data_IF_677980020084
#
_entry.id   IF_677980020084
#
_cell.length_a   1.000
_cell.length_b   1.000
_cell.length_c   1.000
_cell.angle_alpha   90.00
_cell.angle_beta   90.00
_cell.angle_gamma   90.00
#
_symmetry.space_group_name_H-M   'P 1'
#
loop_
_entity.id
_entity.type
_entity.pdbx_description
1 polymer ?
#
# COMPACT_ATOMS: atom_id res chain seq x y z
N UNK A 1 -0.03 12.31 -9.97
CA UNK A 1 1.16 12.82 -9.93
C UNK A 1 1.61 12.62 -11.49
N UNK A 2 1.65 13.78 -11.91
CA UNK A 2 2.57 13.51 -13.42
C UNK A 2 4.04 13.05 -13.29
N UNK A 3 4.68 12.15 -14.34
CA UNK A 3 5.99 11.56 -14.89
C UNK A 3 6.58 13.40 -13.98
N UNK A 4 6.37 14.45 -14.13
CA UNK A 4 7.21 15.92 -13.62
C UNK A 4 7.13 16.13 -12.63
N UNK A 5 6.36 14.99 -11.63
CA UNK A 5 6.32 15.20 -9.82
C UNK A 5 7.22 14.15 -9.56
N UNK A 6 7.79 13.55 -10.01
CA UNK A 6 8.80 12.65 -9.50
C UNK A 6 10.03 13.45 -9.11
N UNK A 7 10.59 12.92 -8.06
CA UNK A 7 12.07 13.69 -7.58
C UNK A 7 13.19 13.76 -8.69
N UNK A 8 14.27 14.15 -8.93
CA UNK A 8 15.23 13.74 -9.36
C UNK A 8 16.18 12.62 -9.37
N UNK A 9 17.03 11.99 -10.08
CA UNK A 9 17.60 10.81 -9.78
C UNK A 9 18.41 11.35 -8.44
N UNK A 10 19.05 12.23 -8.54
CA UNK A 10 19.76 12.36 -7.48
C UNK A 10 19.19 12.47 -5.57
N UNK A 11 18.12 12.59 -6.10
CA UNK A 11 16.95 12.28 -4.15
C UNK A 11 17.50 11.24 -4.04
N UNK A 12 16.65 10.09 -5.04
CA UNK A 12 16.90 8.59 -4.14
C UNK A 12 18.54 7.72 -4.09
N UNK A 13 19.56 9.00 -5.30
CA UNK A 13 20.60 8.23 -5.07
C UNK A 13 21.41 8.88 -3.29
N UNK A 14 21.06 10.27 -2.99
CA UNK A 14 21.09 10.04 -1.57
C UNK A 14 20.81 9.89 -0.65
N UNK A 15 19.49 8.95 -0.66
CA UNK A 15 18.54 8.09 0.44
C UNK A 15 20.22 6.54 0.67
N UNK A 16 19.96 6.36 2.18
CA UNK A 16 20.48 5.07 2.09
C UNK A 16 19.79 3.85 1.27
N UNK A 17 20.53 2.72 0.81
CA UNK A 17 20.43 1.47 0.24
C UNK A 17 19.58 0.63 0.71
N UNK A 18 18.81 -0.13 -0.62
CA UNK A 18 17.63 -0.93 0.70
C UNK A 18 16.49 -0.27 1.17
N UNK A 19 15.74 -0.35 2.11
CA UNK A 19 14.66 -0.05 2.72
C UNK A 19 14.25 1.24 2.32
N UNK A 20 15.11 2.26 2.14
CA UNK A 20 15.08 3.77 2.88
C UNK A 20 14.73 4.16 0.86
N UNK A 21 15.40 3.77 -0.11
CA UNK A 21 15.44 3.97 -1.15
C UNK A 21 14.04 3.30 -2.01
N UNK A 22 13.69 2.04 -1.36
CA UNK A 22 12.40 1.35 -1.80
C UNK A 22 11.12 1.78 -1.30
N UNK A 23 11.54 2.32 0.30
CA UNK A 23 10.04 3.05 0.47
C UNK A 23 9.92 4.41 -0.13
N UNK A 24 10.93 5.02 -0.41
CA UNK A 24 10.93 6.40 -1.03
C UNK A 24 10.49 5.71 -2.77
N UNK A 25 10.81 4.92 -3.41
CA UNK A 25 9.96 4.44 -4.44
C UNK A 25 8.92 4.21 -4.76
N UNK A 26 8.29 3.56 -3.59
CA UNK A 26 6.95 3.21 -3.78
C UNK A 26 6.03 4.24 -3.02
N UNK A 27 6.50 5.63 -2.01
CA UNK A 27 5.71 6.71 -2.45
C UNK A 27 5.67 7.80 -3.40
N UNK A 28 6.25 7.12 -4.47
CA UNK A 28 5.96 8.33 -5.84
C UNK A 28 5.47 7.75 -6.67
N UNK A 29 5.47 6.17 -6.49
CA UNK A 29 4.48 5.04 -7.38
C UNK A 29 2.88 6.03 -7.74
N UNK A 30 2.24 5.68 -8.52
CA UNK A 30 0.83 6.21 -8.30
C UNK A 30 0.19 4.84 -7.80
N UNK A 31 -0.75 5.06 -7.29
CA UNK A 31 -1.58 3.65 -7.16
C UNK A 31 -2.18 2.64 -8.49
N UNK A 32 -2.45 1.69 -8.52
CA UNK A 32 -2.95 1.04 -9.98
C UNK A 32 -3.82 1.88 -9.83
N UNK A 33 -4.87 1.65 -10.92
CA UNK A 33 -6.21 2.52 -11.09
C UNK A 33 -6.72 0.99 -12.05
N UNK A 34 -8.11 0.75 -12.18
CA UNK A 34 -8.93 0.25 -12.75
C UNK A 34 -9.59 0.89 -14.28
N UNK A 35 -8.78 0.65 -15.30
CA UNK A 35 -9.42 1.09 -16.41
C UNK A 35 -9.90 0.28 -17.34
N UNK A 36 -11.25 0.78 -18.38
CA UNK A 36 -11.86 0.06 -19.44
C UNK A 36 -10.71 0.01 -21.07
N UNK A 37 -9.64 1.40 -20.87
CA UNK A 37 -8.91 1.45 -21.47
C UNK A 37 -7.61 0.73 -21.85
N UNK A 38 -6.94 0.34 -22.70
CA UNK A 38 -5.59 -0.51 -22.39
C UNK A 38 -4.70 1.16 -21.91
N UNK A 39 -3.96 1.17 -21.01
CA UNK A 39 -3.15 1.49 -20.35
C UNK A 39 -1.71 1.06 -20.02
N UNK A 40 -0.59 1.82 -19.85
CA UNK A 40 0.62 1.54 -19.46
C UNK A 40 0.58 0.85 -18.21
N UNK A 41 1.08 -0.24 -17.65
CA UNK A 41 1.52 -0.45 -16.25
C UNK A 41 2.84 -0.18 -15.74
N UNK A 42 3.10 1.22 -15.22
CA UNK A 42 4.51 1.29 -14.91
C UNK A 42 5.35 0.42 -13.80
N UNK A 43 4.68 0.20 -13.17
CA UNK A 43 5.23 -0.57 -11.79
C UNK A 43 5.78 -2.38 -12.59
N UNK A 44 4.86 -2.58 -13.64
CA UNK A 44 5.45 -3.91 -13.86
C UNK A 44 5.70 -4.14 -15.12
N UNK A 45 6.12 -2.53 -15.96
CA UNK A 45 7.02 -2.22 -17.56
C UNK A 45 6.02 -3.23 -18.40
N UNK A 46 4.51 -3.33 -18.23
CA UNK A 46 3.84 -3.73 -19.40
C UNK A 46 3.42 -2.60 -20.01
N UNK A 47 2.89 -2.47 -21.94
CA UNK A 47 1.89 -1.28 -22.37
C UNK A 47 0.71 -1.30 -22.26
N UNK A 48 0.47 -3.11 -22.08
CA UNK A 48 -1.37 -3.18 -21.53
C UNK A 48 -1.22 -4.47 -20.17
N UNK A 49 -1.47 -4.21 -19.27
CA UNK A 49 -2.24 -5.03 -18.31
C UNK A 49 -3.58 -5.57 -17.97
N UNK A 50 -3.90 -6.79 -17.47
CA UNK A 50 -5.40 -7.02 -17.21
C UNK A 50 -5.34 -8.17 -15.78
N UNK A 51 -5.94 -7.86 -15.18
CA UNK A 51 -5.78 -9.34 -14.06
C UNK A 51 -7.03 -10.18 -14.14
N UNK A 52 -6.65 -11.42 -14.27
CA UNK A 52 -7.79 -12.35 -14.80
C UNK A 52 -7.61 -13.71 -13.81
N UNK A 53 -6.74 -14.05 -13.21
CA UNK A 53 -5.99 -15.26 -12.89
C UNK A 53 -6.72 -15.78 -11.23
N UNK A 54 -7.71 -14.86 -10.90
CA UNK A 54 -7.99 -14.77 -9.58
C UNK A 54 -10.02 -14.48 -9.46
N UNK A 55 -10.82 -15.48 -10.59
CA UNK A 55 -12.00 -15.47 -10.68
C UNK A 55 -13.31 -15.19 -9.29
N UNK A 56 -12.37 -16.32 -8.51
CA UNK A 56 -13.22 -16.85 -7.15
C UNK A 56 -13.43 -15.89 -6.08
N UNK A 57 -12.47 -15.15 -6.48
CA UNK A 57 -11.70 -13.66 -5.01
C UNK A 57 -11.67 -12.16 -5.46
N UNK A 58 -11.76 -12.12 -6.82
CA UNK A 58 -11.97 -10.79 -7.58
C UNK A 58 -12.66 -10.98 -8.47
N UNK A 59 -13.71 -9.73 -8.34
CA UNK A 59 -14.84 -9.34 -9.46
C UNK A 59 -14.44 -8.95 -10.70
N UNK A 60 -13.79 -8.19 -10.21
CA UNK A 60 -13.13 -7.52 -11.78
C UNK A 60 -12.35 -8.71 -12.74
N UNK A 61 -11.73 -10.03 -12.01
CA UNK A 61 -11.48 -11.08 -13.04
C UNK A 61 -12.55 -11.75 -13.64
N UNK A 62 -13.47 -11.96 -12.77
CA UNK A 62 -14.65 -12.41 -13.02
C UNK A 62 -15.20 -12.08 -14.40
N UNK A 63 -15.54 -10.39 -14.63
CA UNK A 63 -15.97 -9.79 -15.69
C UNK A 63 -15.31 -10.57 -16.53
N UNK A 64 -13.64 -10.02 -16.65
CA UNK A 64 -12.87 -10.47 -17.93
C UNK A 64 -13.03 -12.09 -17.87
N UNK A 65 -13.04 -12.74 -17.41
CA UNK A 65 -14.08 -14.31 -17.69
C UNK A 65 -14.79 -14.00 -18.29
N UNK A 66 -16.11 -13.24 -18.11
CA UNK A 66 -17.35 -13.51 -18.93
C UNK A 66 -17.09 -12.70 -20.04
N UNK A 67 -16.52 -11.56 -20.42
CA UNK A 67 -16.31 -11.00 -21.93
C UNK A 67 -15.30 -11.79 -22.81
N UNK A 68 -14.24 -12.48 -22.12
CA UNK A 68 -13.49 -13.63 -22.98
C UNK A 68 -14.49 -14.65 -23.26
N UNK A 69 -15.12 -15.22 -22.19
CA UNK A 69 -16.37 -16.25 -22.46
C UNK A 69 -17.22 -15.89 -23.84
N UNK A 70 -17.96 -14.50 -24.13
CA UNK A 70 -19.06 -13.96 -25.03
C UNK A 70 -18.50 -13.70 -25.68
N UNK A 71 -17.14 -13.25 -26.16
CA UNK A 71 -16.07 -13.54 -27.32
C UNK A 71 -15.71 -14.23 -28.19
N UNK A 72 -15.75 -15.78 -26.98
CA UNK A 72 -14.79 -17.15 -27.51
C UNK A 72 -16.50 -17.71 -28.33
N UNK A 73 -17.67 -17.37 -27.76
CA UNK A 73 -19.03 -17.96 -28.28
C UNK A 73 -19.74 -17.08 -29.22
N UNK A 74 -19.60 -15.96 -29.32
CA UNK A 74 -19.56 -15.32 -30.39
C UNK A 74 -19.25 -15.45 -32.06
N UNK A 75 -17.58 -15.68 -31.77
CA UNK A 75 -16.70 -16.13 -32.43
C UNK A 75 -17.19 -17.44 -33.30
N UNK A 76 -17.99 -18.73 -32.45
CA UNK A 76 -17.94 -19.84 -32.75
C UNK A 76 -19.05 -19.94 -33.26
N UNK A 77 -20.21 -18.91 -33.70
CA UNK A 77 -21.52 -18.57 -34.15
C UNK A 77 -21.90 -20.19 -34.27
N UNK A 78 -22.64 -20.65 -32.80
CA UNK A 78 -24.28 -21.39 -32.93
C UNK A 78 -24.80 -20.66 -31.81
N UNK A 79 -26.13 -20.04 -31.75
CA UNK A 79 -26.70 -19.29 -31.26
C UNK A 79 -26.73 -18.79 -29.72
N UNK A 80 -27.07 -18.32 -28.97
CA UNK A 80 -27.31 -17.64 -27.77
C UNK A 80 -26.38 -17.56 -26.94
N UNK A 81 -25.41 -16.93 -27.59
CA UNK A 81 -24.06 -16.63 -27.07
C UNK A 81 -24.77 -15.35 -25.66
N UNK A 82 -24.42 -15.47 -24.25
CA UNK A 82 -24.98 -14.44 -23.59
C UNK A 82 -24.03 -13.07 -24.43
N UNK A 83 -24.72 -12.31 -24.53
CA UNK A 83 -24.01 -11.20 -24.98
C UNK A 83 -23.06 -10.26 -23.93
N UNK A 84 -21.65 -9.83 -25.01
CA UNK A 84 -20.75 -9.22 -24.17
C UNK A 84 -21.44 -7.95 -23.25
N UNK A 85 -20.93 -7.62 -21.78
CA UNK A 85 -21.39 -6.30 -21.19
C UNK A 85 -20.99 -5.43 -22.73
N UNK A 86 -21.62 -3.92 -22.24
CA UNK A 86 -21.30 -2.97 -23.13
C UNK A 86 -20.03 -2.12 -22.61
N UNK A 87 -19.18 -1.14 -22.86
CA UNK A 87 -18.74 -0.63 -22.55
C UNK A 87 -18.71 0.58 -21.31
N UNK A 88 -20.46 0.90 -21.51
CA UNK A 88 -20.59 1.64 -20.55
C UNK A 88 -21.37 0.56 -19.12
N UNK A 89 -21.45 -0.37 -19.42
CA UNK A 89 -22.29 -1.12 -18.08
C UNK A 89 -20.82 -1.88 -17.94
N UNK A 90 -19.60 -1.92 -18.22
CA UNK A 90 -18.25 -2.76 -17.74
C UNK A 90 -17.76 -1.17 -17.05
N UNK A 91 -18.33 -0.21 -17.54
CA UNK A 91 -17.40 1.03 -16.66
C UNK A 91 -18.62 1.25 -15.23
N UNK A 92 -19.53 0.84 -14.73
CA UNK A 92 -20.79 1.00 -13.76
C UNK A 92 -20.11 0.43 -12.77
N UNK A 93 -19.69 -1.38 -13.58
CA UNK A 93 -19.60 -2.28 -12.84
C UNK A 93 -17.62 -1.89 -12.27
N UNK A 94 -16.79 -1.91 -12.59
CA UNK A 94 -15.64 -1.29 -12.35
C UNK A 94 -15.77 -0.20 -11.47
N UNK A 95 -16.57 0.67 -11.60
CA UNK A 95 -16.98 2.04 -10.26
C UNK A 95 -17.19 1.29 -9.56
N UNK A 96 -18.31 0.93 -9.48
CA UNK A 96 -19.27 0.60 -8.60
C UNK A 96 -18.05 -0.63 -7.40
N UNK A 97 -17.29 -1.45 -8.22
CA UNK A 97 -16.37 -2.24 -7.58
C UNK A 97 -14.82 -1.04 -6.72
N UNK A 98 -14.61 0.02 -7.54
CA UNK A 98 -13.78 0.81 -6.80
C UNK A 98 -14.03 0.87 -5.49
N UNK A 99 -15.26 1.73 -5.15
CA UNK A 99 -15.64 2.14 -4.34
C UNK A 99 -15.71 0.59 -3.09
N UNK A 100 -16.11 0.02 -3.36
CA UNK A 100 -16.45 -1.76 -2.52
C UNK A 100 -14.63 -2.35 -1.91
N UNK A 101 -13.49 -1.93 -2.67
CA UNK A 101 -12.61 -2.60 -2.52
C UNK A 101 -12.05 -1.20 -1.99
N UNK A 102 -11.75 -0.04 -2.04
CA UNK A 102 -11.71 0.93 -1.19
C UNK A 102 -12.11 0.75 0.31
N UNK A 103 -13.91 0.45 0.54
CA UNK A 103 -13.76 -0.10 1.29
C UNK A 103 -13.47 -0.85 2.69
N UNK A 104 -13.77 -1.82 1.75
CA UNK A 104 -13.03 -3.46 2.25
C UNK A 104 -10.95 -3.46 2.57
N UNK A 105 -10.39 -2.59 1.98
CA UNK A 105 -9.21 -2.12 2.69
C UNK A 105 -8.94 -1.28 3.54
N UNK A 106 -10.38 -0.46 3.95
CA UNK A 106 -10.11 0.23 5.38
C UNK A 106 -10.42 -0.18 6.50
N UNK A 107 -11.24 -1.21 6.53
CA UNK A 107 -11.85 -2.30 7.12
C UNK A 107 -10.52 -3.32 7.48
N UNK A 108 -10.05 -3.82 6.31
CA UNK A 108 -8.97 -4.43 7.03
C UNK A 108 -7.64 -4.21 7.44
N UNK A 109 -7.44 -2.66 6.72
CA UNK A 109 -6.04 -1.66 7.44
C UNK A 109 -6.14 -2.22 9.54
N UNK A 110 -8.14 -1.92 9.51
CA UNK A 110 -8.26 -1.50 11.09
C UNK A 110 -7.75 -2.38 11.41
N UNK A 111 -8.17 -3.69 10.92
CA UNK A 111 -8.19 -4.90 11.44
C UNK A 111 -6.87 -5.21 11.68
N UNK A 112 -5.77 -5.60 10.86
CA UNK A 112 -4.37 -5.48 10.88
C UNK A 112 -3.83 -5.00 12.29
N UNK A 113 -4.32 -3.98 12.32
CA UNK A 113 -3.87 -2.68 13.19
C UNK A 113 -3.74 -2.92 14.39
N UNK A 114 -5.18 -3.67 14.45
CA UNK A 114 -5.77 -4.05 15.80
C UNK A 114 -4.68 -5.01 16.44
N UNK A 115 -4.64 -6.28 15.63
CA UNK A 115 -3.79 -7.16 15.89
C UNK A 115 -2.37 -7.27 15.84
N UNK A 116 -1.66 -6.01 15.23
CA UNK A 116 -0.72 -5.35 15.79
C UNK A 116 -0.49 -4.84 17.16
N UNK A 117 -1.44 -4.19 16.97
CA UNK A 117 -1.20 -3.41 18.71
C UNK A 117 -1.66 -4.72 20.14
N UNK A 118 -2.77 -5.37 19.47
CA UNK A 118 -2.82 -6.61 20.80
C UNK A 118 -1.30 -7.52 20.40
N UNK A 119 -0.67 -7.40 19.70
CA UNK A 119 0.47 -8.17 19.91
C UNK A 119 1.22 -7.46 20.51
N UNK A 120 1.33 -5.91 20.23
CA UNK A 120 2.53 -5.36 21.26
C UNK A 120 1.78 -5.09 22.62
N UNK A 121 0.59 -5.10 22.68
CA UNK A 121 -0.28 -5.26 24.06
C UNK A 121 0.49 -6.50 25.11
N UNK A 122 0.49 -7.86 24.07
CA UNK A 122 1.21 -9.07 24.99
C UNK A 122 2.65 -8.96 25.38
N UNK A 123 3.26 -7.98 24.87
CA UNK A 123 4.71 -7.88 24.61
C UNK A 123 5.59 -6.35 24.97
N UNK A 124 4.40 -5.79 25.98
CA UNK A 124 4.51 -4.59 27.00
C UNK A 124 6.22 -5.08 27.70
N UNK A 125 7.16 -4.16 26.97
CA UNK A 125 8.21 -4.15 28.02
C UNK A 125 9.36 -4.65 27.10
N UNK A 126 8.83 -5.61 25.75
CA UNK A 126 9.73 -5.82 25.31
C UNK A 126 10.57 -4.97 23.83
N UNK A 127 11.80 -5.17 23.63
CA UNK A 127 13.02 -4.23 22.72
C UNK A 127 12.64 -5.14 21.45
N UNK A 128 13.00 -4.71 20.37
CA UNK A 128 12.33 -4.74 19.05
C UNK A 128 13.70 -3.94 18.34
N UNK A 129 14.63 -4.63 18.11
CA UNK A 129 15.44 -3.84 16.29
C UNK A 129 14.61 -2.83 15.23
N UNK A 130 14.55 -1.98 15.14
CA UNK A 130 14.43 -1.07 14.49
C UNK A 130 14.81 -0.24 13.51
N UNK A 131 14.65 -0.04 12.25
CA UNK A 131 15.24 0.45 11.18
C UNK A 131 14.68 2.06 10.75
N UNK A 132 15.88 2.52 10.51
CA UNK A 132 15.01 4.34 10.79
C UNK A 132 14.72 4.57 9.08
N UNK A 133 13.42 4.47 8.44
CA UNK A 133 13.03 3.92 7.38
C UNK A 133 12.55 5.23 6.32
N UNK A 134 11.80 5.94 6.98
CA UNK A 134 11.81 7.14 6.51
C UNK A 134 11.72 8.38 7.43
N UNK A 135 11.30 9.68 6.89
CA UNK A 135 10.82 10.79 7.64
C UNK A 135 10.17 12.09 6.80
N UNK A 136 8.66 12.52 7.54
CA UNK A 136 8.00 13.01 7.47
C UNK A 136 8.08 14.35 8.17
N UNK A 137 8.38 14.92 7.30
CA UNK A 137 8.73 16.99 8.43
C UNK A 137 7.56 16.99 7.57
N UNK A 138 6.61 17.86 8.92
CA UNK A 138 5.24 18.33 8.48
C UNK A 138 5.43 19.48 9.34
N UNK A 139 6.79 19.79 9.43
CA UNK A 139 6.54 21.21 10.51
C UNK A 139 6.54 22.62 9.71
N UNK A 140 6.49 22.52 8.46
CA UNK A 140 6.09 23.62 7.59
C UNK A 140 4.26 23.88 7.55
N UNK A 141 3.43 23.00 8.02
CA UNK A 141 2.24 22.83 8.15
C UNK A 141 1.60 22.92 9.68
N UNK A 142 2.90 23.09 10.59
CA UNK A 142 2.10 23.29 11.79
C UNK A 142 2.41 21.84 12.55
N UNK A 143 2.70 20.82 12.16
CA UNK A 143 3.03 19.24 12.16
C UNK A 143 4.28 19.28 13.18
N UNK A 144 4.80 18.27 13.18
CA UNK A 144 5.78 17.46 13.92
C UNK A 144 6.33 16.63 12.93
N UNK A 145 7.89 16.56 13.53
CA UNK A 145 8.62 15.83 12.43
C UNK A 145 8.37 13.90 13.06
N UNK A 146 7.97 13.41 12.18
CA UNK A 146 7.43 12.34 12.48
C UNK A 146 8.60 10.76 11.58
N UNK A 147 9.06 10.39 11.85
CA UNK A 147 9.90 8.81 11.69
C UNK A 147 8.99 7.80 11.62
N UNK A 148 9.22 6.85 10.75
CA UNK A 148 8.70 5.91 10.26
C UNK A 148 9.60 4.55 10.76
N UNK A 149 9.61 3.83 11.70
CA UNK A 149 10.45 2.49 11.98
C UNK A 149 10.14 1.67 11.45
N UNK A 150 11.15 0.86 10.88
CA UNK A 150 10.58 -0.56 10.22
C UNK A 150 11.15 -1.29 11.44
N UNK A 151 10.68 -2.46 11.90
CA UNK A 151 10.83 -3.31 12.85
C UNK A 151 10.97 -4.82 11.45
N UNK A 152 12.39 -5.09 11.24
CA UNK A 152 12.29 -6.02 10.20
C UNK A 152 11.67 -7.62 10.34
N UNK A 153 11.45 -8.26 11.33
CA UNK A 153 11.12 -9.25 11.98
C UNK A 153 9.76 -9.82 12.23
N UNK A 154 9.14 -8.24 12.10
CA UNK A 154 7.49 -8.19 11.89
C UNK A 154 7.19 -7.67 10.98
N UNK A 155 7.84 -7.00 9.82
CA UNK A 155 7.26 -6.04 8.66
C UNK A 155 6.84 -4.61 9.12
N UNK A 156 6.66 -4.79 10.56
CA UNK A 156 5.79 -3.67 10.89
C UNK A 156 6.35 -2.27 10.46
N UNK A 157 5.96 -1.58 10.24
CA UNK A 157 6.15 0.21 10.25
C UNK A 157 5.50 0.89 11.17
N UNK A 158 5.70 1.32 11.94
CA UNK A 158 5.91 2.27 13.13
C UNK A 158 6.00 3.95 13.13
N UNK A 159 5.13 4.79 13.51
CA UNK A 159 5.19 6.22 13.62
C UNK A 159 6.13 6.10 14.67
N UNK A 160 6.55 6.95 14.96
CA UNK A 160 7.81 7.57 15.91
C UNK A 160 7.86 8.94 15.87
N UNK A 161 7.23 9.85 16.81
CA UNK A 161 7.60 11.29 17.07
C UNK A 161 8.41 11.40 18.05
N UNK A 162 9.66 12.07 17.79
CA UNK A 162 10.51 12.93 18.31
C UNK A 162 10.75 14.06 18.38
N UNK A 163 10.90 15.21 19.31
CA UNK A 163 10.90 16.59 19.59
C UNK A 163 12.41 16.93 19.29
N UNK A 164 13.71 16.26 20.11
CA UNK A 164 14.84 16.95 20.16
C UNK A 164 15.96 16.52 19.39
N UNK A 165 15.83 15.24 18.98
CA UNK A 165 17.21 15.33 18.13
C UNK A 165 16.85 14.26 16.92
N UNK A 166 17.30 14.31 15.73
CA UNK A 166 17.26 13.61 14.22
C UNK A 166 17.50 12.43 14.12
N UNK A 167 16.81 11.62 13.67
CA UNK A 167 17.68 10.18 13.29
C UNK A 167 17.59 9.83 12.10
N UNK A 168 19.08 9.46 11.69
CA UNK A 168 19.84 9.58 10.74
C UNK A 168 19.01 8.18 9.89
N UNK A 169 18.18 8.30 8.63
CA UNK A 169 18.09 7.42 7.74
C UNK A 169 18.70 6.49 7.76
N UNK A 170 18.38 5.10 8.09
CA UNK A 170 19.15 3.96 7.71
C UNK A 170 19.81 3.66 8.32
N UNK A 171 19.98 4.29 9.81
CA UNK A 171 20.65 3.34 11.32
C UNK A 171 19.34 2.86 11.76
N UNK A 172 20.56 1.90 12.61
CA UNK A 172 19.70 0.39 13.20
C UNK A 172 19.44 1.52 14.86
N UNK A 173 18.27 1.15 15.64
CA UNK A 173 18.52 1.22 17.09
C UNK A 173 17.11 -0.16 17.86
N UNK A 174 16.81 0.33 18.57
CA UNK A 174 16.32 -0.14 19.32
C UNK A 174 14.73 0.51 19.63
N UNK A 175 13.74 0.03 19.86
CA UNK A 175 12.30 0.28 19.61
C UNK A 175 11.51 -0.34 21.11
N UNK A 176 11.70 -0.32 22.40
CA UNK A 176 10.56 -0.50 23.41
C UNK A 176 8.98 -0.47 23.47
N UNK A 177 8.26 -1.01 23.74
CA UNK A 177 7.31 -0.95 23.31
C UNK A 177 6.41 -0.67 25.35
N UNK A 178 6.06 0.66 25.25
CA UNK A 178 5.65 0.99 26.42
C UNK A 178 4.22 0.58 27.17
N UNK A 179 3.02 0.92 26.25
CA UNK A 179 1.92 0.75 26.53
C UNK A 179 1.11 0.94 25.02
N UNK A 180 0.37 -0.15 25.12
CA UNK A 180 -0.73 -0.80 23.63
C UNK A 180 -1.74 -0.71 23.97
N UNK A 181 -3.00 -0.05 22.97
CA UNK A 181 -4.50 -0.12 23.71
C UNK A 181 -4.85 0.20 22.05
N UNK A 182 -5.47 -1.99 21.92
CA UNK A 182 -5.60 -2.00 20.36
C UNK A 182 -6.79 -1.41 20.28
N UNK A 183 -7.77 -0.64 21.20
CA UNK A 183 -9.70 -0.74 20.93
C UNK A 183 -9.28 1.07 20.96
N UNK A 184 -7.89 1.11 21.18
CA UNK A 184 -8.07 3.14 21.46
C UNK A 184 -7.33 3.16 20.61
N UNK A 185 -6.63 2.55 19.68
CA UNK A 185 -5.87 2.75 18.65
C UNK A 185 -4.39 3.31 19.17
N UNK A 186 -4.25 3.29 20.40
CA UNK A 186 -2.60 3.65 21.02
C UNK A 186 -1.67 3.03 20.64
N UNK A 187 -0.54 3.11 20.81
CA UNK A 187 0.58 2.52 20.70
C UNK A 187 1.81 3.62 21.31
N UNK A 188 2.12 3.67 22.26
CA UNK A 188 3.10 4.09 23.21
C UNK A 188 4.78 3.42 23.18
N UNK A 189 5.41 3.81 22.36
CA UNK A 189 6.71 3.30 22.56
C UNK A 189 8.08 4.11 22.72
N UNK A 190 9.09 3.89 23.33
CA UNK A 190 10.80 4.32 23.29
C UNK A 190 11.68 4.30 22.49
N UNK A 191 12.30 5.17 21.68
CA UNK A 191 13.08 4.34 21.02
C UNK A 191 14.92 4.79 21.72
N UNK A 192 16.02 3.80 21.15
CA UNK A 192 17.60 4.29 21.87
C UNK A 192 17.92 3.94 20.84
N UNK A 193 18.68 5.15 20.61
CA UNK A 193 20.05 5.25 19.58
C UNK A 193 20.88 3.98 19.74
N UNK A 194 21.15 2.92 18.58
CA UNK A 194 22.05 1.64 18.87
C UNK A 194 23.68 1.98 19.25
#
# INVERSE_FOLDING_TARGET
RQPEDLPDPEFFEALPRQYCRAQAFFRFMKPAVVSIHPEPHAGLALDQYVQWSSPIRRYSDLIVHYQLKAHLHSAAAEGAAPAALGTQEVLAETAALEGTLKHAGQIMGRSRRYWQYEFFRRNIGKVFEAYVLAVWDQREYGGRLTYTLLLPDLGAKIPYQMNEMALELGSTGKLQIIDANPRANILQTKYFEG
#
